data_IF_783532799416
#
_entry.id   IF_783532799416
#
_cell.length_a   1.000
_cell.length_b   1.000
_cell.length_c   1.000
_cell.angle_alpha   90.00
_cell.angle_beta   90.00
_cell.angle_gamma   90.00
#
_symmetry.space_group_name_H-M   'P 1'
#
loop_
_entity.id
_entity.type
_entity.pdbx_description
1 polymer ?
#
# COMPACT_ATOMS: atom_id res chain seq x y z
N UNK A 1 7.06 -11.36 9.38
CA UNK A 1 6.99 -10.17 9.52
C UNK A 1 7.75 -9.03 8.14
N UNK A 2 7.50 -8.81 7.21
CA UNK A 2 8.33 -8.08 6.33
C UNK A 2 7.50 -6.64 6.93
N UNK A 3 8.27 -5.70 6.14
CA UNK A 3 7.65 -4.43 6.44
C UNK A 3 5.88 -4.21 5.72
N UNK A 4 6.47 -4.88 4.84
CA UNK A 4 4.37 -4.98 3.93
C UNK A 4 3.51 -5.44 4.70
N UNK A 5 3.74 -6.75 5.44
CA UNK A 5 3.08 -7.33 6.45
C UNK A 5 2.75 -6.63 7.64
N UNK A 6 3.41 -5.27 7.68
CA UNK A 6 2.94 -4.79 9.31
C UNK A 6 2.31 -3.40 8.99
N UNK A 7 2.44 -2.92 7.65
CA UNK A 7 1.42 -1.74 6.53
C UNK A 7 0.21 -2.84 6.58
N UNK A 8 -0.09 -4.21 6.09
CA UNK A 8 -0.99 -4.96 6.15
C UNK A 8 -2.46 -5.09 7.88
N UNK A 9 -0.90 -5.43 8.67
CA UNK A 9 -1.50 -5.21 9.71
C UNK A 9 -1.92 -3.87 10.10
N UNK A 10 -1.34 -2.68 10.65
CA UNK A 10 -1.69 -1.57 10.46
C UNK A 10 -3.00 -1.35 9.69
N UNK A 11 -3.31 -1.92 8.35
CA UNK A 11 -4.65 -1.32 7.55
C UNK A 11 -5.98 -2.45 8.54
N UNK A 12 -5.91 -3.58 8.79
CA UNK A 12 -6.50 -4.07 9.97
C UNK A 12 -6.93 -3.50 10.96
N UNK A 13 -6.07 -3.52 11.58
CA UNK A 13 -6.24 -2.89 13.34
C UNK A 13 -6.90 -1.29 12.62
N UNK A 14 -6.93 -0.21 11.19
CA UNK A 14 -7.91 0.73 11.12
C UNK A 14 -9.39 0.28 11.03
N UNK A 15 -9.67 -0.89 9.91
CA UNK A 15 -10.65 -1.85 9.70
C UNK A 15 -11.58 -1.98 10.89
N UNK A 16 -10.94 -2.34 11.71
CA UNK A 16 -11.36 -2.45 12.94
C UNK A 16 -11.89 -1.77 13.97
N UNK A 17 -10.86 -0.70 14.07
CA UNK A 17 -11.11 0.02 14.83
C UNK A 17 -12.59 1.20 13.91
N UNK A 18 -12.95 1.31 12.79
CA UNK A 18 -14.18 1.90 12.48
C UNK A 18 -15.06 0.96 13.14
N UNK A 19 -15.57 -0.54 13.23
CA UNK A 19 -16.31 -0.95 13.85
C UNK A 19 -17.34 -2.01 12.31
N UNK A 20 -18.62 -1.10 12.42
CA UNK A 20 -19.71 -1.68 11.53
C UNK A 20 -20.01 -0.03 10.79
N UNK A 21 -19.35 1.04 10.82
CA UNK A 21 -19.34 2.33 10.09
C UNK A 21 -19.36 1.49 8.73
N UNK A 22 -20.26 2.06 8.00
CA UNK A 22 -19.91 2.00 6.16
C UNK A 22 -18.79 2.69 5.68
N UNK A 23 -18.63 1.68 4.57
CA UNK A 23 -17.34 2.09 3.47
C UNK A 23 -15.71 2.07 4.68
N UNK A 24 -15.74 1.40 5.72
CA UNK A 24 -14.57 1.18 6.64
C UNK A 24 -13.23 0.61 5.99
N UNK A 25 -13.42 0.12 5.08
CA UNK A 25 -12.39 -0.61 4.37
C UNK A 25 -11.70 0.50 3.18
N UNK A 26 -12.47 1.34 2.76
CA UNK A 26 -12.43 2.66 1.95
C UNK A 26 -11.46 3.79 2.74
N UNK A 27 -12.35 4.18 4.07
CA UNK A 27 -11.79 5.11 5.03
C UNK A 27 -10.41 4.63 5.52
N UNK A 28 -10.33 2.94 6.13
CA UNK A 28 -8.44 2.97 6.36
C UNK A 28 -7.77 3.28 5.59
N UNK A 29 -8.04 2.66 3.99
CA UNK A 29 -7.31 3.01 2.84
C UNK A 29 -6.83 4.45 2.24
N UNK A 30 -7.53 5.19 2.68
CA UNK A 30 -7.44 6.47 2.21
C UNK A 30 -6.92 7.27 3.22
N UNK A 31 -6.81 6.66 4.77
CA UNK A 31 -6.46 7.73 5.83
C UNK A 31 -4.57 7.18 5.51
N UNK A 32 -4.50 5.72 5.50
CA UNK A 32 -2.92 5.22 4.73
C UNK A 32 -2.48 5.91 3.48
N UNK A 33 -3.46 5.63 2.15
CA UNK A 33 -2.69 6.83 1.20
C UNK A 33 -2.44 8.05 1.23
N UNK A 34 -3.15 8.79 2.47
CA UNK A 34 -3.24 10.64 2.88
C UNK A 34 -1.54 10.38 3.48
N UNK A 35 -0.88 9.61 4.08
CA UNK A 35 -0.12 9.42 4.78
C UNK A 35 0.94 9.38 3.87
N UNK A 36 1.20 8.53 3.16
CA UNK A 36 1.81 7.63 2.11
C UNK A 36 2.40 8.88 1.12
N UNK A 37 1.76 9.53 0.77
CA UNK A 37 1.73 10.34 -0.05
C UNK A 37 2.34 11.52 0.09
N UNK A 38 2.12 12.11 1.23
CA UNK A 38 3.10 12.86 2.52
C UNK A 38 4.42 13.09 1.92
N UNK A 39 4.47 11.33 2.78
CA UNK A 39 5.94 10.71 2.56
C UNK A 39 6.78 11.01 1.41
N UNK A 40 5.88 10.28 0.26
CA UNK A 40 6.11 10.52 -0.75
C UNK A 40 6.88 11.76 -1.40
N UNK A 41 5.83 12.82 -1.17
CA UNK A 41 6.30 14.14 -1.83
C UNK A 41 7.39 14.17 -1.04
N UNK A 42 7.31 14.08 0.77
CA UNK A 42 8.85 14.81 1.73
C UNK A 42 10.25 13.97 1.27
N UNK A 43 10.38 12.40 0.92
CA UNK A 43 11.28 11.69 0.61
C UNK A 43 11.64 11.75 -0.81
N UNK A 44 10.80 11.38 -1.45
CA UNK A 44 11.09 10.82 -3.29
C UNK A 44 11.67 12.03 -3.90
N UNK A 45 12.11 12.81 -3.74
CA UNK A 45 12.61 14.67 -4.45
C UNK A 45 11.71 14.59 -6.00
N UNK A 46 12.55 14.72 -6.83
CA UNK A 46 11.68 15.20 -7.91
C UNK A 46 10.67 14.26 -8.54
N UNK A 47 11.18 12.88 -8.16
CA UNK A 47 10.34 12.37 -9.43
C UNK A 47 9.46 11.06 -8.38
N UNK A 48 8.70 11.89 -7.37
CA UNK A 48 7.71 11.08 -6.29
C UNK A 48 6.33 11.10 -7.30
N UNK A 49 5.55 11.91 -8.17
CA UNK A 49 4.57 12.12 -8.81
C UNK A 49 4.47 10.89 -9.73
N UNK A 50 5.91 10.77 -10.55
CA UNK A 50 6.02 9.71 -11.28
C UNK A 50 6.43 8.25 -10.50
N UNK A 51 6.69 8.09 -9.77
CA UNK A 51 6.38 6.45 -9.38
C UNK A 51 4.76 6.34 -8.61
N UNK A 52 3.99 7.31 -8.27
CA UNK A 52 2.61 7.25 -7.76
C UNK A 52 2.02 6.87 -9.31
N UNK A 53 2.27 7.75 -10.38
CA UNK A 53 1.42 7.68 -11.16
C UNK A 53 1.68 6.35 -12.27
N UNK A 54 2.91 5.99 -11.94
CA UNK A 54 3.52 4.51 -12.10
C UNK A 54 2.98 3.09 -11.74
N UNK A 55 2.35 3.19 -10.05
CA UNK A 55 1.76 2.05 -9.75
C UNK A 55 0.08 2.45 -9.81
N UNK A 56 -0.68 3.19 -10.58
CA UNK A 56 -2.02 3.71 -10.54
C UNK A 56 -1.88 3.00 -12.43
N UNK A 57 -1.25 3.37 -13.37
CA UNK A 57 -0.83 3.42 -14.12
C UNK A 57 -0.99 1.42 -14.46
N UNK A 58 0.05 0.94 -13.34
CA UNK A 58 0.04 -0.93 -13.44
C UNK A 58 -1.06 -1.05 -12.47
N UNK A 59 -1.69 -0.62 -11.86
CA UNK A 59 -3.21 -1.57 -11.35
C UNK A 59 -3.90 -1.19 -12.48
N UNK A 60 -3.90 -0.42 -13.53
CA UNK A 60 -4.93 -0.11 -14.64
C UNK A 60 -4.81 -1.24 -15.44
N UNK A 61 -3.53 -1.08 -15.94
CA UNK A 61 -3.11 -2.14 -17.16
C UNK A 61 -2.73 -3.42 -17.05
N UNK A 62 -2.14 -3.79 -15.40
CA UNK A 62 -1.79 -5.10 -15.14
C UNK A 62 -1.73 -5.27 -13.67
N UNK A 63 -2.71 -5.80 -13.17
CA UNK A 63 -3.24 -6.03 -11.86
C UNK A 63 -2.71 -7.27 -11.35
N UNK A 64 -2.41 -8.21 -12.13
CA UNK A 64 -1.69 -9.49 -11.62
C UNK A 64 -0.24 -9.55 -11.45
N UNK A 65 0.59 -7.88 -12.37
CA UNK A 65 1.49 -7.90 -12.17
C UNK A 65 1.52 -7.13 -10.55
N UNK A 66 0.50 -6.16 -10.53
CA UNK A 66 0.87 -5.49 -9.25
C UNK A 66 0.89 -6.94 -7.88
N UNK A 67 -0.22 -7.56 -8.11
CA UNK A 67 -0.53 -8.50 -7.11
C UNK A 67 1.08 -9.21 -6.62
N UNK A 68 1.78 -9.65 -8.07
CA UNK A 68 2.78 -10.08 -7.93
C UNK A 68 3.59 -9.57 -7.23
N UNK A 69 3.67 -8.31 -7.42
CA UNK A 69 4.73 -7.34 -6.62
C UNK A 69 4.58 -7.12 -5.17
N UNK A 70 3.09 -7.17 -5.36
CA UNK A 70 2.67 -7.55 -3.06
C UNK A 70 3.31 -9.06 -2.50
N UNK A 71 3.15 -10.05 -3.63
CA UNK A 71 3.64 -11.28 -3.17
C UNK A 71 4.82 -11.37 -2.67
N UNK A 72 5.59 -10.81 -3.89
CA UNK A 72 6.83 -10.62 -3.85
C UNK A 72 8.03 -10.06 -2.67
N UNK A 73 7.12 -8.73 -2.00
CA UNK A 73 7.29 -7.86 -0.92
C UNK A 73 7.11 -8.49 0.66
N UNK A 74 5.90 -9.85 0.36
CA UNK A 74 4.95 -10.43 1.73
C UNK A 74 6.69 -11.44 1.81
N UNK A 75 7.49 -11.85 1.39
CA UNK A 75 8.37 -12.73 1.31
C UNK A 75 9.37 -13.29 0.28
N UNK A 76 10.17 -12.29 -0.07
CA UNK A 76 11.59 -13.53 -0.25
C UNK A 76 12.06 -13.83 1.38
N UNK A 77 11.22 -15.18 1.63
CA UNK A 77 12.34 -16.48 1.89
C UNK A 77 13.39 -16.81 0.90
N UNK A 78 14.68 -16.43 1.04
CA UNK A 78 15.50 -17.08 0.49
C UNK A 78 15.26 -18.44 1.38
N UNK A 79 15.49 -19.63 0.12
CA UNK A 79 15.61 -20.69 0.19
C UNK A 79 16.79 -21.17 0.92
N UNK A 80 17.32 -21.83 2.45
CA UNK A 80 18.35 -21.59 2.91
C UNK A 80 19.18 -22.92 2.38
#
# INVERSE_FOLDING_TARGET
MTPLERVEGLYQELVDGYGDGEERELRAASKLLLIALLKLKHHGGFGWQALVEDYILMLANDPQRYERILQANRGEQKPA
#
